data_IF_166164491955
#
_entry.id   IF_166164491955
#
_cell.length_a   1.000
_cell.length_b   1.000
_cell.length_c   1.000
_cell.angle_alpha   90.00
_cell.angle_beta   90.00
_cell.angle_gamma   90.00
#
_symmetry.space_group_name_H-M   'P 1'
#
loop_
_entity.id
_entity.type
_entity.pdbx_description
1 polymer ?
#
# COMPACT_ATOMS: atom_id res chain seq x y z
N UNK A 1 12.43 24.66 -13.69
CA UNK A 1 11.31 22.89 -13.39
C UNK A 1 11.99 21.71 -13.57
N UNK A 2 11.72 20.70 -12.72
CA UNK A 2 12.36 19.69 -12.99
C UNK A 2 11.73 18.37 -13.50
N UNK A 3 12.46 18.28 -15.16
CA UNK A 3 11.96 17.54 -15.70
C UNK A 3 11.42 16.24 -15.31
N UNK A 4 11.94 15.55 -14.39
CA UNK A 4 12.11 13.87 -13.54
C UNK A 4 10.25 14.48 -12.74
N UNK A 5 10.13 15.37 -12.13
CA UNK A 5 8.94 15.66 -11.33
C UNK A 5 7.55 16.22 -12.35
N UNK A 6 8.49 16.85 -13.31
CA UNK A 6 6.96 17.69 -13.89
C UNK A 6 6.37 16.02 -15.05
N UNK A 7 7.27 15.19 -15.27
CA UNK A 7 6.84 13.97 -16.00
C UNK A 7 6.12 13.19 -14.89
N UNK A 8 5.86 12.93 -13.34
CA UNK A 8 5.49 12.31 -12.62
C UNK A 8 4.31 12.80 -12.15
N UNK A 9 4.38 14.33 -11.85
CA UNK A 9 3.09 15.09 -11.59
C UNK A 9 3.19 15.92 -12.29
N UNK A 10 1.33 16.50 -12.23
CA UNK A 10 0.97 17.93 -12.87
C UNK A 10 1.06 19.27 -12.29
N UNK A 11 1.04 19.93 -12.65
CA UNK A 11 1.42 21.12 -12.25
C UNK A 11 0.43 21.41 -10.69
N UNK A 12 1.20 22.15 -9.84
CA UNK A 12 0.18 22.56 -8.65
C UNK A 12 0.20 21.27 -7.87
N UNK A 13 0.65 20.17 -8.38
CA UNK A 13 0.30 18.89 -7.32
C UNK A 13 1.43 18.55 -6.11
N UNK A 14 0.97 17.97 -5.30
CA UNK A 14 1.74 17.97 -4.06
C UNK A 14 2.20 16.53 -3.40
N UNK A 15 3.26 16.16 -2.98
CA UNK A 15 3.80 14.65 -2.40
C UNK A 15 4.60 14.99 -1.10
N UNK A 16 4.32 14.18 -0.30
CA UNK A 16 5.76 14.09 0.55
C UNK A 16 7.32 14.35 0.11
N UNK A 17 7.89 14.96 0.62
CA UNK A 17 9.13 15.16 0.45
C UNK A 17 10.06 15.08 1.60
N UNK A 18 10.85 14.33 1.70
CA UNK A 18 11.34 13.60 3.07
C UNK A 18 13.10 13.97 2.70
N UNK A 19 13.86 14.39 3.60
CA UNK A 19 15.31 14.11 3.83
C UNK A 19 15.41 12.15 4.03
N UNK A 20 14.71 11.36 4.58
CA UNK A 20 14.84 10.16 5.29
C UNK A 20 13.27 8.85 5.25
N UNK A 21 13.50 8.14 5.08
CA UNK A 21 12.86 7.28 4.95
C UNK A 21 11.68 6.96 5.35
N UNK A 22 11.20 7.86 6.47
CA UNK A 22 10.14 7.71 7.51
C UNK A 22 9.23 9.14 7.43
N UNK A 23 9.68 9.92 6.40
CA UNK A 23 9.46 11.36 6.07
C UNK A 23 7.68 11.43 5.93
N UNK A 24 7.41 12.44 6.33
CA UNK A 24 5.36 12.51 6.48
C UNK A 24 4.75 14.01 5.57
N UNK A 25 5.48 14.71 5.96
CA UNK A 25 5.43 16.07 5.22
C UNK A 25 5.32 16.17 3.97
N UNK A 26 4.00 16.68 4.08
CA UNK A 26 3.68 17.28 2.48
C UNK A 26 3.78 18.69 1.83
N UNK A 27 4.52 18.68 0.76
CA UNK A 27 5.12 19.96 0.37
C UNK A 27 4.44 19.71 -0.93
N UNK A 28 4.25 20.79 -1.94
CA UNK A 28 4.28 21.45 -3.35
C UNK A 28 5.29 20.66 -3.84
N UNK A 29 5.31 20.25 -4.84
CA UNK A 29 6.13 19.67 -5.97
C UNK A 29 7.76 20.63 -6.11
N UNK A 30 6.98 22.17 -6.64
CA UNK A 30 7.89 23.09 -7.35
C UNK A 30 8.86 23.62 -5.58
N UNK A 31 8.70 22.63 -3.94
CA UNK A 31 9.56 23.38 -3.28
C UNK A 31 10.68 21.87 -3.34
N UNK A 32 10.35 21.01 -4.03
CA UNK A 32 11.77 19.97 -4.29
C UNK A 32 12.91 20.85 -4.46
N UNK A 33 14.07 20.27 -3.61
CA UNK A 33 15.77 20.91 -3.51
C UNK A 33 16.11 19.71 -3.15
N UNK A 34 17.01 18.98 -4.18
CA UNK A 34 17.94 17.55 -3.99
C UNK A 34 19.02 17.78 -3.28
N UNK A 35 19.33 19.06 -2.23
CA UNK A 35 19.99 18.97 -0.83
C UNK A 35 19.23 18.80 0.36
N UNK A 36 18.12 18.81 0.64
CA UNK A 36 17.04 18.70 1.52
C UNK A 36 16.26 17.30 1.11
N UNK A 37 15.66 16.88 -0.55
CA UNK A 37 14.64 15.90 -0.25
C UNK A 37 15.72 14.67 -0.90
N UNK A 38 15.84 13.55 -0.39
CA UNK A 38 16.16 12.76 -1.06
C UNK A 38 15.10 11.24 -1.05
N UNK A 39 14.12 11.59 -0.57
CA UNK A 39 13.20 10.90 -0.84
C UNK A 39 11.54 11.85 -0.89
N UNK A 40 10.95 11.01 -2.09
CA UNK A 40 9.84 11.25 -2.44
C UNK A 40 8.27 10.37 -2.63
N UNK A 41 6.79 10.93 -2.18
CA UNK A 41 5.83 9.99 -2.41
C UNK A 41 5.48 9.83 -3.82
N UNK A 42 5.70 8.36 -4.27
CA UNK A 42 5.45 8.27 -6.15
C UNK A 42 4.21 8.98 -6.34
N UNK A 43 2.80 9.22 -5.60
CA UNK A 43 1.56 9.83 -5.83
C UNK A 43 1.51 10.96 -5.28
N UNK A 44 0.63 11.89 -6.12
CA UNK A 44 0.52 13.07 -5.70
C UNK A 44 -0.49 12.89 -3.96
N UNK A 45 -0.04 13.65 -2.66
CA UNK A 45 -1.24 13.61 -1.82
C UNK A 45 -1.92 15.15 -1.61
N UNK A 46 -2.51 15.20 -1.25
CA UNK A 46 -3.36 15.77 -0.51
C UNK A 46 -2.99 16.97 0.53
N UNK A 47 -2.43 18.19 0.07
CA UNK A 47 -1.91 18.94 0.91
C UNK A 47 -2.26 19.56 1.92
N UNK A 48 -3.85 19.61 1.90
CA UNK A 48 -4.74 20.26 2.79
C UNK A 48 -5.14 19.61 3.83
N UNK A 49 -5.79 18.24 4.01
CA UNK A 49 -6.41 17.26 4.64
C UNK A 49 -5.73 16.23 4.89
N UNK A 50 -5.74 15.09 5.84
CA UNK A 50 -5.88 13.86 6.44
C UNK A 50 -6.91 13.28 6.36
N UNK A 51 -7.35 12.73 5.26
CA UNK A 51 -8.96 12.29 4.80
C UNK A 51 -9.05 10.53 5.81
N UNK A 52 -8.18 10.22 6.63
CA UNK A 52 -7.89 9.07 7.60
C UNK A 52 -7.44 9.67 8.63
N UNK A 53 -8.06 10.41 9.72
CA UNK A 53 -7.03 10.39 10.86
C UNK A 53 -7.20 9.30 12.16
N UNK A 54 -6.32 8.21 11.84
CA UNK A 54 -6.70 6.75 12.44
C UNK A 54 -6.01 6.81 14.12
N UNK A 55 -5.23 7.65 14.29
CA UNK A 55 -4.73 7.77 15.67
C UNK A 55 -4.95 9.10 16.35
N UNK A 56 -4.87 9.03 17.48
CA UNK A 56 -5.39 10.39 18.55
C UNK A 56 -4.50 11.58 18.08
N UNK A 57 -3.19 11.55 17.78
CA UNK A 57 -2.09 12.34 17.08
C UNK A 57 -2.45 13.03 15.59
N UNK A 58 -3.27 12.41 15.07
CA UNK A 58 -3.23 12.68 13.81
C UNK A 58 -4.30 13.96 13.44
N UNK A 59 -4.91 14.23 13.05
CA UNK A 59 -5.01 16.23 12.69
C UNK A 59 -5.92 16.01 11.33
N UNK A 60 -6.90 16.31 10.88
CA UNK A 60 -7.59 16.39 9.98
C UNK A 60 -7.07 17.48 9.15
N UNK A 61 -6.97 18.56 9.24
CA UNK A 61 -5.76 19.68 8.95
C UNK A 61 -4.40 19.52 8.82
N UNK A 62 -3.67 18.41 9.44
CA UNK A 62 -2.63 18.57 9.30
C UNK A 62 -2.23 17.12 8.07
N UNK A 63 -2.10 17.19 6.95
CA UNK A 63 -1.54 16.17 5.96
C UNK A 63 -0.72 15.21 6.35
N UNK A 64 -0.70 13.99 6.23
CA UNK A 64 0.41 12.92 5.98
C UNK A 64 0.61 12.43 5.09
N UNK A 65 1.63 11.29 5.06
CA UNK A 65 2.05 10.77 3.99
C UNK A 65 1.47 9.67 4.66
N UNK A 66 0.20 9.19 3.47
CA UNK A 66 -0.57 7.85 3.96
C UNK A 66 -1.61 7.41 2.73
N UNK A 67 -1.92 6.10 2.22
CA UNK A 67 -2.30 5.85 1.23
C UNK A 67 -4.00 6.66 0.96
N UNK A 68 -4.34 6.79 2.17
CA UNK A 68 -5.63 7.23 2.10
C UNK A 68 -5.96 9.09 1.47
N UNK A 69 -4.53 9.54 1.82
CA UNK A 69 -4.59 10.91 1.31
C UNK A 69 -4.13 11.00 -0.37
N UNK A 70 -3.93 10.10 -0.81
CA UNK A 70 -3.45 9.96 -2.18
C UNK A 70 -4.57 9.92 -3.31
N UNK A 71 -4.16 11.51 -4.29
CA UNK A 71 -5.10 12.53 -4.49
C UNK A 71 -5.67 11.30 -6.53
N UNK A 72 -4.19 11.29 -7.03
CA UNK A 72 -3.94 10.26 -8.23
C UNK A 72 -3.18 9.45 -7.98
N UNK A 73 -3.71 7.99 -8.69
CA UNK A 73 -3.27 7.04 -8.44
C UNK A 73 -2.73 6.93 -10.25
N UNK A 74 -1.41 7.47 -10.14
CA UNK A 74 -0.95 7.31 -11.92
C UNK A 74 0.61 6.87 -11.33
N UNK A 75 1.25 6.59 -10.78
CA UNK A 75 2.55 5.77 -10.20
C UNK A 75 2.69 4.72 -9.68
N UNK A 76 3.39 4.03 -10.57
CA UNK A 76 3.27 2.74 -9.97
C UNK A 76 5.04 2.35 -9.64
N UNK A 77 5.37 2.00 -8.99
CA UNK A 77 7.19 1.92 -8.07
C UNK A 77 7.45 0.15 -8.50
N UNK A 78 8.43 -0.12 -9.06
CA UNK A 78 9.18 -1.37 -9.62
C UNK A 78 10.51 -0.98 -8.97
N UNK A 79 10.74 -1.90 -8.16
CA UNK A 79 12.28 -2.10 -7.28
C UNK A 79 12.79 -3.48 -6.91
N UNK A 80 13.74 -3.56 -7.39
CA UNK A 80 14.73 -5.35 -7.06
C UNK A 80 15.64 -5.40 -6.63
N UNK A 81 15.88 -5.44 -5.75
CA UNK A 81 16.99 -5.36 -4.97
C UNK A 81 17.58 -6.38 -3.96
N UNK A 82 17.33 -7.13 -4.18
CA UNK A 82 17.37 -8.87 -4.47
C UNK A 82 18.78 -8.74 -5.20
N UNK A 83 18.45 -8.72 -6.21
CA UNK A 83 19.65 -9.24 -7.79
C UNK A 83 20.79 -7.81 -7.94
N UNK A 84 21.70 -7.84 -8.82
CA UNK A 84 22.69 -7.23 -9.11
C UNK A 84 21.69 -5.70 -9.70
N UNK A 85 22.46 -4.69 -9.95
CA UNK A 85 22.18 -3.35 -10.37
C UNK A 85 21.95 -3.98 -12.15
N UNK A 86 23.20 -5.07 -12.69
CA UNK A 86 23.36 -5.37 -14.19
C UNK A 86 22.42 -6.27 -14.39
N UNK A 87 21.97 -7.10 -13.51
CA UNK A 87 20.48 -7.91 -13.90
C UNK A 87 19.72 -7.36 -13.36
N UNK A 88 19.24 -6.55 -13.04
CA UNK A 88 17.90 -5.12 -12.96
C UNK A 88 17.77 -4.66 -14.20
N UNK A 89 18.43 -4.45 -14.98
CA UNK A 89 18.55 -3.87 -16.47
C UNK A 89 18.39 -4.61 -17.11
N UNK A 90 19.12 -5.73 -17.52
CA UNK A 90 19.13 -6.84 -18.42
C UNK A 90 17.37 -7.33 -18.34
N UNK A 91 16.97 -7.90 -16.65
CA UNK A 91 15.67 -8.14 -17.18
C UNK A 91 14.75 -6.76 -17.48
N UNK A 92 14.77 -5.61 -16.71
CA UNK A 92 13.42 -4.99 -17.61
C UNK A 92 13.91 -4.78 -19.29
N UNK A 93 15.19 -4.86 -19.91
CA UNK A 93 15.28 -5.14 -21.23
C UNK A 93 14.61 -6.17 -21.75
N UNK A 94 15.25 -7.39 -21.23
CA UNK A 94 14.48 -8.48 -21.86
C UNK A 94 12.77 -8.76 -21.81
N UNK A 95 12.09 -8.02 -20.92
CA UNK A 95 10.65 -8.29 -21.07
C UNK A 95 10.00 -7.04 -21.52
N UNK A 96 10.90 -6.00 -22.22
CA UNK A 96 10.84 -4.43 -22.11
C UNK A 96 9.32 -4.00 -21.57
N UNK A 97 9.88 -3.72 -20.17
CA UNK A 97 8.79 -3.61 -19.21
C UNK A 97 9.00 -2.12 -19.58
N UNK A 98 7.60 -1.88 -19.42
CA UNK A 98 7.12 -0.56 -19.61
C UNK A 98 7.71 0.82 -18.06
N UNK A 99 8.28 1.65 -18.42
CA UNK A 99 8.68 2.73 -17.68
C UNK A 99 8.71 4.08 -17.94
N UNK A 100 8.44 4.98 -16.77
CA UNK A 100 8.52 6.49 -17.54
C UNK A 100 10.07 6.86 -16.75
N UNK A 101 10.45 6.55 -15.65
CA UNK A 101 11.69 6.78 -15.12
C UNK A 101 12.77 6.00 -14.86
N UNK A 102 13.81 5.49 -14.58
CA UNK A 102 14.67 4.80 -14.24
C UNK A 102 15.74 5.92 -13.12
N UNK A 103 15.76 5.78 -11.88
CA UNK A 103 16.56 6.33 -10.55
C UNK A 103 17.53 5.26 -10.13
N UNK A 104 18.67 5.46 -10.12
CA UNK A 104 19.62 5.08 -9.81
C UNK A 104 19.46 5.41 -8.12
N UNK A 105 19.56 4.76 -7.18
CA UNK A 105 19.00 4.94 -6.01
C UNK A 105 20.27 5.29 -4.75
N UNK A 106 21.72 5.37 -5.34
CA UNK A 106 22.55 5.74 -5.13
C UNK A 106 23.39 4.27 -4.33
N UNK A 107 22.41 3.05 -4.39
CA UNK A 107 22.77 1.71 -3.58
C UNK A 107 22.81 0.73 -4.25
N UNK A 108 21.92 -0.21 -3.71
CA UNK A 108 21.67 -1.37 -4.70
C UNK A 108 20.72 -1.75 -5.12
N UNK A 109 19.84 -0.88 -5.47
CA UNK A 109 18.68 -0.65 -6.17
C UNK A 109 18.37 0.54 -7.91
N UNK A 110 17.68 0.07 -8.67
CA UNK A 110 16.77 1.06 -9.58
C UNK A 110 15.55 1.22 -9.35
N UNK A 111 14.99 2.16 -9.29
CA UNK A 111 13.74 2.57 -8.83
C UNK A 111 13.36 3.12 -10.20
N UNK A 112 12.28 2.22 -10.58
CA UNK A 112 11.48 2.24 -12.14
C UNK A 112 10.26 2.56 -11.47
N UNK A 113 9.81 4.00 -12.45
CA UNK A 113 8.37 4.36 -12.35
C UNK A 113 7.80 4.30 -13.56
N UNK A 114 6.62 3.54 -13.50
CA UNK A 114 5.84 3.86 -14.77
C UNK A 114 4.64 4.44 -14.04
N UNK A 115 4.18 5.62 -14.86
CA UNK A 115 3.73 6.99 -14.56
C UNK A 115 2.89 6.74 -15.70
N UNK A 116 1.39 6.77 -15.72
CA UNK A 116 0.62 6.25 -16.48
C UNK A 116 0.32 8.07 -16.51
N UNK A 117 -0.55 8.01 -18.66
CA UNK A 117 -1.04 9.29 -18.95
C UNK A 117 -2.20 9.43 -18.45
N UNK A 118 -3.23 8.61 -17.83
CA UNK A 118 -4.50 8.57 -17.46
C UNK A 118 -4.45 8.05 -15.87
N UNK A 119 -4.67 8.84 -15.14
CA UNK A 119 -4.86 8.69 -13.31
C UNK A 119 -5.85 7.54 -13.07
N UNK A 120 -5.55 6.00 -12.16
CA UNK A 120 -6.56 5.26 -11.75
C UNK A 120 -7.99 6.18 -11.74
N UNK A 121 -9.10 5.42 -11.68
CA UNK A 121 -10.54 6.26 -11.19
C UNK A 121 -10.39 5.97 -9.56
N UNK A 122 -9.49 4.61 -8.94
CA UNK A 122 -9.23 4.84 -7.90
C UNK A 122 -8.94 3.60 -7.20
N UNK A 123 -8.67 3.54 -5.88
CA UNK A 123 -7.53 2.85 -5.05
C UNK A 123 -8.09 1.55 -5.73
N UNK A 124 -8.91 0.76 -5.71
CA UNK A 124 -9.42 -0.39 -6.19
C UNK A 124 -8.45 -0.91 -7.71
N UNK A 125 -8.38 -0.38 -8.73
CA UNK A 125 -8.25 -0.27 -9.96
C UNK A 125 -6.75 -0.27 -9.68
N UNK A 126 -6.19 0.51 -9.00
CA UNK A 126 -4.67 0.32 -8.80
C UNK A 126 -4.17 -0.57 -7.86
N UNK A 127 -4.78 -0.93 -6.73
CA UNK A 127 -4.58 -2.34 -6.32
C UNK A 127 -4.33 -3.71 -7.40
N UNK A 128 -5.33 -3.26 -8.36
CA UNK A 128 -5.89 -4.57 -9.37
C UNK A 128 -4.27 -4.36 -10.24
N UNK A 129 -3.72 -3.24 -10.74
CA UNK A 129 -2.71 -3.01 -11.74
C UNK A 129 -1.41 -3.32 -11.19
N UNK A 130 -1.72 -2.85 -9.95
CA UNK A 130 -0.09 -3.19 -9.21
C UNK A 130 -0.27 -4.87 -8.77
N UNK A 131 -1.27 -5.74 -8.70
CA UNK A 131 -1.23 -7.23 -8.28
C UNK A 131 -0.70 -7.57 -9.67
N UNK A 132 -1.30 -7.54 -10.60
CA UNK A 132 -1.34 -7.40 -12.47
C UNK A 132 0.11 -7.47 -12.41
N UNK A 133 0.79 -6.18 -12.37
CA UNK A 133 2.35 -6.22 -12.74
C UNK A 133 3.12 -7.07 -12.01
N UNK A 134 2.53 -6.92 -10.44
CA UNK A 134 3.89 -7.58 -9.76
C UNK A 134 3.66 -9.16 -10.08
N UNK A 135 2.51 -9.36 -10.52
CA UNK A 135 2.20 -11.15 -10.82
C UNK A 135 3.13 -11.47 -11.89
N UNK A 136 3.41 -10.48 -13.17
CA UNK A 136 4.39 -10.83 -14.28
C UNK A 136 5.88 -11.05 -13.33
N UNK A 137 6.22 -9.64 -12.96
CA UNK A 137 7.59 -9.62 -12.40
C UNK A 137 8.39 -10.83 -11.64
N UNK A 138 7.69 -11.12 -10.77
CA UNK A 138 7.85 -12.59 -9.81
C UNK A 138 8.04 -12.17 -7.97
N UNK A 139 9.15 -12.95 -8.36
CA UNK A 139 10.11 -12.69 -6.69
C UNK A 139 11.18 -11.90 -6.81
N UNK A 140 11.66 -11.21 -8.33
CA UNK A 140 12.49 -10.28 -8.18
C UNK A 140 12.23 -9.08 -7.44
N UNK A 141 11.03 -8.75 -7.26
CA UNK A 141 10.61 -7.40 -7.01
C UNK A 141 10.26 -7.58 -5.30
N UNK A 142 11.25 -6.13 -4.80
CA UNK A 142 10.45 -5.83 -3.39
C UNK A 142 8.80 -5.67 -3.66
N UNK A 143 8.33 -6.68 -2.89
CA UNK A 143 6.78 -6.74 -2.63
C UNK A 143 6.32 -5.62 -2.00
N UNK A 144 6.90 -5.44 -1.04
CA UNK A 144 6.40 -3.97 -0.26
C UNK A 144 6.15 -2.35 -0.91
N UNK A 145 6.83 -2.31 -2.11
CA UNK A 145 7.08 -1.11 -2.82
C UNK A 145 5.05 -1.29 -3.45
N UNK A 146 4.45 -1.69 -3.34
CA UNK A 146 2.89 -1.92 -4.22
C UNK A 146 2.11 -0.58 -3.26
N UNK A 147 2.29 -0.50 -2.31
CA UNK A 147 1.24 0.89 -1.86
C UNK A 147 1.63 1.99 -2.52
N UNK A 148 0.15 3.25 -2.59
CA UNK A 148 0.35 3.90 -3.79
C UNK A 148 1.16 5.24 -3.07
N UNK A 149 1.11 5.01 -2.04
CA UNK A 149 1.35 6.71 -1.14
C UNK A 149 3.90 6.37 -0.43
N UNK A 150 3.66 5.08 -1.68
CA UNK A 150 5.12 4.86 -0.73
C UNK A 150 6.51 5.62 -1.78
N UNK A 151 7.48 5.80 -0.57
CA UNK A 151 8.90 6.80 -0.79
C UNK A 151 9.33 6.61 -1.91
N UNK A 152 9.75 6.84 -2.66
CA UNK A 152 11.21 6.38 -4.07
C UNK A 152 12.23 7.06 -3.56
N UNK A 153 13.01 6.94 -4.01
CA UNK A 153 14.55 8.16 -4.21
C UNK A 153 14.36 8.83 -5.36
N UNK A 154 14.68 10.30 -5.19
CA UNK A 154 14.85 11.33 -6.07
C UNK A 154 16.44 11.68 -6.46
N UNK A 155 16.36 11.77 -7.64
CA UNK A 155 17.29 12.29 -8.33
C UNK A 155 18.56 13.41 -8.06
N UNK A 156 19.36 13.66 -7.77
CA UNK A 156 20.03 14.49 -7.22
C UNK A 156 21.02 14.61 -6.12
N UNK A 157 20.03 13.57 -5.35
CA UNK A 157 20.64 13.98 -3.51
C UNK A 157 21.63 13.19 -3.39
N UNK A 158 22.91 13.53 -2.51
CA UNK A 158 23.68 13.01 -1.72
C UNK A 158 23.59 12.23 -0.64
N UNK A 159 23.56 10.78 -1.33
CA UNK A 159 23.88 10.10 0.43
C UNK A 159 24.93 10.14 1.14
N UNK A 160 25.19 10.56 1.97
CA UNK A 160 26.54 11.13 2.97
C UNK A 160 27.06 9.50 3.56
N UNK A 161 25.68 8.96 4.16
CA UNK A 161 26.38 7.46 4.40
C UNK A 161 27.29 6.68 3.06
N UNK A 162 26.82 6.74 2.07
CA UNK A 162 27.01 5.99 0.98
C UNK A 162 28.36 6.92 0.11
N UNK A 163 28.09 8.06 0.49
CA UNK A 163 29.14 8.83 -0.63
C UNK A 163 28.73 9.03 -1.87
N UNK A 164 27.65 8.47 -2.38
CA UNK A 164 26.63 8.63 -3.67
C UNK A 164 26.01 9.27 -4.00
N UNK A 165 25.51 9.99 -5.15
CA UNK A 165 23.92 10.21 -5.39
C UNK A 165 23.64 9.22 -6.36
N UNK A 166 21.81 9.46 -5.58
CA UNK A 166 20.81 9.36 -6.70
C UNK A 166 20.87 9.67 -7.73
N UNK A 167 20.91 9.21 -8.72
CA UNK A 167 21.18 9.83 -10.00
C UNK A 167 19.75 9.53 -11.03
N UNK A 168 19.45 10.35 -12.11
CA UNK A 168 18.26 9.61 -13.18
C UNK A 168 19.30 9.06 -14.22
N UNK A 169 18.73 7.99 -14.35
CA UNK A 169 19.81 7.40 -15.65
C UNK A 169 18.57 7.41 -16.36
N UNK A 170 17.73 7.37 -16.91
CA UNK A 170 16.61 7.55 -17.62
C UNK A 170 15.11 8.08 -17.60
N UNK A 171 14.93 8.51 -18.41
CA UNK A 171 13.47 9.61 -18.50
C UNK A 171 13.03 9.68 -19.92
N UNK A 172 11.48 8.84 -20.01
CA UNK A 172 10.35 8.59 -20.64
C UNK A 172 9.68 9.77 -20.71
N UNK A 173 8.63 9.02 -21.93
CA UNK A 173 7.24 10.03 -21.99
C UNK A 173 6.58 8.51 -20.09
N UNK A 174 5.36 9.82 -20.23
CA UNK A 174 4.14 9.07 -19.36
C UNK A 174 3.69 7.19 -20.21
N UNK A 175 3.45 6.27 -19.61
CA UNK A 175 2.75 5.02 -20.43
C UNK A 175 1.50 5.37 -20.63
N UNK A 176 1.34 5.11 -21.89
CA UNK A 176 -0.62 4.79 -22.38
C UNK A 176 -0.94 3.88 -21.62
N UNK A 177 -2.60 3.80 -20.95
CA UNK A 177 -2.86 3.13 -19.83
C UNK A 177 -3.02 1.77 -21.03
N UNK A 178 -3.31 1.47 -21.96
CA UNK A 178 -3.77 0.60 -23.07
C UNK A 178 -2.30 0.25 -23.95
N UNK A 179 -1.27 0.43 -23.40
CA UNK A 179 -0.18 0.09 -23.75
C UNK A 179 0.49 -0.91 -22.83
N UNK A 180 0.10 -0.37 -21.68
CA UNK A 180 0.45 -1.12 -20.32
C UNK A 180 0.04 -2.55 -20.46
N UNK A 181 -1.49 -1.95 -20.43
CA UNK A 181 -2.43 -3.16 -20.39
C UNK A 181 -2.47 -4.20 -21.53
N UNK A 182 -1.93 -3.80 -22.68
CA UNK A 182 -1.38 -4.79 -23.44
C UNK A 182 0.04 -5.86 -23.50
N UNK A 183 0.77 -5.02 -22.77
CA UNK A 183 2.35 -5.46 -22.28
C UNK A 183 1.74 -6.48 -21.23
N UNK A 184 0.90 -6.13 -20.55
CA UNK A 184 0.22 -7.15 -19.37
C UNK A 184 -0.02 -8.22 -19.70
N UNK A 185 -0.98 -8.14 -20.56
CA UNK A 185 -1.54 -9.56 -21.39
C UNK A 185 -0.90 -10.60 -22.13
N UNK A 186 -0.33 -9.29 -22.93
CA UNK A 186 1.24 -10.27 -23.63
C UNK A 186 2.15 -10.74 -23.09
N UNK A 187 2.34 -10.84 -21.37
CA UNK A 187 3.12 -11.16 -20.31
C UNK A 187 2.56 -12.65 -19.70
N UNK A 188 0.91 -12.61 -19.89
CA UNK A 188 -0.09 -13.66 -19.55
C UNK A 188 -0.24 -13.12 -17.82
N UNK A 189 -0.26 -12.09 -17.80
CA UNK A 189 -0.81 -11.51 -16.42
C UNK A 189 -2.22 -11.95 -16.04
N UNK A 190 -2.54 -12.92 -15.12
CA UNK A 190 -3.62 -13.43 -14.96
C UNK A 190 -4.55 -12.35 -14.70
N UNK A 191 -5.85 -12.84 -15.14
CA UNK A 191 -6.90 -11.91 -14.98
C UNK A 191 -7.32 -12.07 -13.62
N UNK A 192 -7.98 -10.77 -13.46
CA UNK A 192 -8.73 -10.53 -11.80
C UNK A 192 -9.70 -11.57 -11.90
N UNK A 193 -10.17 -12.05 -10.90
CA UNK A 193 -11.28 -12.56 -10.97
C UNK A 193 -12.04 -11.31 -11.26
N UNK A 194 -13.01 -11.45 -12.27
CA UNK A 194 -14.37 -10.48 -12.00
C UNK A 194 -14.25 -9.71 -10.89
N UNK A 195 -14.42 -8.32 -10.57
CA UNK A 195 -14.42 -7.95 -9.00
C UNK A 195 -16.28 -8.40 -8.55
N UNK A 196 -16.16 -9.45 -7.99
CA UNK A 196 -17.83 -10.02 -7.82
C UNK A 196 -18.62 -8.71 -7.17
N UNK A 197 -19.35 -8.37 -8.31
CA UNK A 197 -20.35 -7.38 -8.02
C UNK A 197 -20.98 -7.93 -6.84
N UNK A 198 -21.28 -6.98 -5.68
CA UNK A 198 -22.43 -7.37 -4.64
C UNK A 198 -23.12 -8.30 -4.65
N UNK A 199 -24.04 -8.69 -5.60
CA UNK A 199 -24.84 -9.27 -5.91
C UNK A 199 -24.28 -10.88 -6.62
N UNK A 200 -23.16 -10.63 -7.26
CA UNK A 200 -22.27 -12.20 -7.17
C UNK A 200 -21.54 -12.74 -6.47
N UNK A 201 -21.51 -11.64 -5.21
CA UNK A 201 -20.74 -12.14 -4.05
C UNK A 201 -22.06 -12.85 -2.77
N UNK A 202 -22.93 -12.22 -2.92
CA UNK A 202 -23.97 -12.57 -2.72
C UNK A 202 -25.08 -14.04 -3.52
N UNK A 203 -25.10 -13.98 -4.90
CA UNK A 203 -25.66 -14.82 -5.37
C UNK A 203 -24.57 -16.50 -5.38
N UNK A 204 -23.36 -16.26 -5.38
CA UNK A 204 -22.05 -17.43 -4.94
C UNK A 204 -22.44 -17.51 -3.44
N UNK A 205 -22.17 -16.93 -2.67
CA UNK A 205 -23.51 -17.39 -1.34
C UNK A 205 -24.60 -17.99 -1.36
N UNK A 206 -25.37 -17.90 -1.57
CA UNK A 206 -26.55 -18.64 -1.88
C UNK A 206 -26.49 -19.89 -2.74
N UNK A 207 -25.56 -20.06 -3.46
CA UNK A 207 -25.36 -21.15 -4.47
C UNK A 207 -24.64 -22.21 -3.94
N UNK A 208 -23.02 -22.17 -3.10
CA UNK A 208 -22.75 -22.19 -1.89
C UNK A 208 -23.52 -22.70 -0.57
N UNK A 209 -24.22 -23.65 -0.38
CA UNK A 209 -25.17 -24.08 0.89
C UNK A 209 -24.74 -23.85 1.72
N UNK A 210 -25.02 -22.35 2.82
CA UNK A 210 -25.24 -22.38 4.14
C UNK A 210 -23.98 -22.70 4.95
N UNK A 211 -22.18 -22.67 4.27
CA UNK A 211 -21.27 -22.63 4.84
C UNK A 211 -21.26 -20.91 6.27
N UNK A 212 -22.24 -20.20 6.07
CA UNK A 212 -21.96 -19.21 6.35
C UNK A 212 -23.08 -18.61 8.08
N UNK A 213 -23.82 -19.85 7.69
CA UNK A 213 -25.28 -19.58 9.03
C UNK A 213 -24.18 -20.57 10.22
N UNK A 214 -22.89 -20.95 10.56
CA UNK A 214 -22.46 -21.39 11.28
C UNK A 214 -21.85 -20.46 12.44
N UNK A 215 -22.18 -20.58 13.49
CA UNK A 215 -22.09 -19.51 15.00
C UNK A 215 -21.10 -20.02 15.11
N UNK A 216 -20.15 -20.89 14.42
CA UNK A 216 -18.51 -21.32 15.05
C UNK A 216 -17.67 -20.11 14.64
N UNK A 217 -16.93 -20.12 15.30
CA UNK A 217 -15.30 -19.23 15.16
C UNK A 217 -14.70 -20.05 14.38
N UNK A 218 -13.85 -18.88 13.51
CA UNK A 218 -12.74 -19.62 12.20
C UNK A 218 -11.55 -20.43 13.35
N UNK A 219 -10.80 -21.82 12.60
CA UNK A 219 -10.16 -22.02 13.60
C UNK A 219 -8.54 -20.87 13.72
N UNK A 220 -8.24 -20.12 13.31
CA UNK A 220 -7.43 -19.05 13.87
C UNK A 220 -8.00 -18.26 14.83
N UNK A 221 -8.96 -17.74 14.98
CA UNK A 221 -9.83 -17.30 16.41
C UNK A 221 -9.86 -18.25 17.49
N UNK A 222 -10.11 -19.38 17.02
CA UNK A 222 -10.79 -20.42 18.06
C UNK A 222 -9.08 -20.52 18.74
N UNK A 223 -7.90 -20.60 17.70
CA UNK A 223 -6.60 -21.22 17.65
C UNK A 223 -6.09 -19.94 19.09
N UNK A 224 -6.39 -18.76 18.96
CA UNK A 224 -5.87 -17.77 19.03
C UNK A 224 -6.43 -17.92 21.11
N UNK A 225 -8.48 -17.48 20.60
CA UNK A 225 -8.68 -17.55 22.54
C UNK A 225 -7.80 -19.12 22.93
N UNK A 226 -7.61 -19.95 22.55
CA UNK A 226 -7.13 -20.76 23.47
C UNK A 226 -5.49 -20.78 23.84
N UNK A 227 -4.71 -20.18 22.78
CA UNK A 227 -3.05 -20.40 22.97
C UNK A 227 -2.62 -19.00 23.01
N UNK A 228 -3.49 -17.72 23.02
CA UNK A 228 -2.47 -16.39 22.18
C UNK A 228 -2.20 -16.23 21.03
N UNK A 229 -1.38 -15.33 21.06
CA UNK A 229 -0.47 -14.97 19.78
C UNK A 229 0.96 -14.84 19.97
N UNK A 230 1.61 -15.59 18.82
CA UNK A 230 2.77 -15.01 18.87
C UNK A 230 3.70 -13.71 19.41
N UNK A 231 4.75 -13.88 19.95
CA UNK A 231 5.31 -12.14 20.16
C UNK A 231 5.21 -11.45 19.06
N UNK A 232 4.70 -10.44 18.98
CA UNK A 232 4.65 -8.73 18.25
C UNK A 232 3.17 -9.60 17.64
N UNK A 233 2.70 -10.39 17.15
CA UNK A 233 1.11 -10.31 16.66
C UNK A 233 -0.08 -10.12 17.44
N UNK A 234 0.18 -9.83 18.72
CA UNK A 234 -1.04 -9.82 19.50
C UNK A 234 -2.14 -8.89 19.09
N UNK A 235 -1.73 -7.31 18.92
CA UNK A 235 -2.86 -6.57 18.60
C UNK A 235 -3.56 -6.95 17.15
N UNK A 236 -2.87 -7.84 15.98
CA UNK A 236 -3.10 -8.11 14.91
C UNK A 236 -4.42 -9.44 15.19
N UNK A 237 -3.79 -10.33 15.82
CA UNK A 237 -4.84 -11.52 15.92
C UNK A 237 -6.13 -11.81 17.44
N UNK A 238 -5.95 -10.52 18.43
CA UNK A 238 -6.99 -10.07 19.14
C UNK A 238 -8.16 -9.15 18.18
N UNK A 239 -7.90 -8.27 17.28
CA UNK A 239 -8.31 -7.54 16.29
C UNK A 239 -9.31 -8.55 15.44
N UNK A 240 -8.71 -9.52 14.90
CA UNK A 240 -9.18 -10.30 13.91
C UNK A 240 -9.98 -11.35 15.07
N UNK A 241 -9.60 -12.31 15.91
CA UNK A 241 -10.58 -12.64 16.89
C UNK A 241 -11.84 -11.97 17.01
N UNK A 242 -11.48 -10.65 17.74
CA UNK A 242 -13.24 -9.74 18.00
C UNK A 242 -13.79 -9.53 16.86
N UNK A 243 -13.42 -9.04 15.75
CA UNK A 243 -14.30 -9.06 14.44
C UNK A 243 -15.03 -9.94 14.25
N UNK A 244 -14.67 -11.42 14.37
CA UNK A 244 -14.69 -12.71 13.78
C UNK A 244 -15.81 -13.01 15.08
N UNK A 245 -16.04 -13.22 16.55
CA UNK A 245 -16.40 -13.69 17.48
C UNK A 245 -17.72 -12.73 17.15
N UNK A 246 -17.40 -11.27 17.47
CA UNK A 246 -18.77 -10.08 16.49
C UNK A 246 -19.59 -10.45 15.87
N UNK A 247 -19.34 -10.96 14.92
CA UNK A 247 -19.81 -11.19 13.84
C UNK A 247 -20.78 -12.66 13.58
N UNK A 248 -20.51 -13.52 14.59
CA UNK A 248 -20.89 -14.39 14.60
C UNK A 248 -21.89 -14.18 16.83
N UNK A 249 -22.26 -13.06 16.42
CA UNK A 249 -23.22 -12.38 17.61
C UNK A 249 -22.69 -12.83 19.03
N UNK A 250 -21.56 -12.96 19.41
CA UNK A 250 -20.82 -12.53 20.54
C UNK A 250 -20.81 -11.16 21.02
N UNK A 251 -21.85 -11.00 22.35
CA UNK A 251 -21.20 -9.85 22.91
C UNK A 251 -19.72 -9.21 23.40
N UNK A 252 -20.09 -7.43 23.39
CA UNK A 252 -18.67 -6.86 23.75
C UNK A 252 -18.28 -7.56 25.19
N UNK A 253 -18.81 -7.89 25.84
CA UNK A 253 -18.46 -8.46 27.41
C UNK A 253 -18.01 -9.99 27.07
N UNK A 254 -18.86 -10.63 26.58
CA UNK A 254 -18.26 -12.25 26.39
C UNK A 254 -16.68 -12.64 25.87
N UNK A 255 -16.79 -11.53 24.77
CA UNK A 255 -15.51 -11.49 24.39
C UNK A 255 -13.91 -11.18 25.21
N UNK A 256 -14.27 -10.12 26.24
CA UNK A 256 -13.23 -9.62 27.05
C UNK A 256 -13.37 -10.63 28.01
N UNK A 257 -14.08 -11.38 28.54
CA UNK A 257 -14.07 -12.82 29.28
C UNK A 257 -13.31 -13.50 28.33
N UNK A 258 -13.41 -13.92 27.78
CA UNK A 258 -12.31 -14.76 27.11
C UNK A 258 -10.83 -14.46 26.74
N UNK A 259 -11.07 -13.15 25.94
CA UNK A 259 -9.65 -12.73 25.85
C UNK A 259 -9.08 -12.47 27.12
N UNK A 260 -9.20 -12.02 28.66
CA UNK A 260 -8.78 -12.01 29.28
C UNK A 260 -7.89 -13.19 30.18
N UNK A 261 -9.14 -14.25 29.95
CA UNK A 261 -8.74 -15.84 30.10
C UNK A 261 -7.15 -16.31 29.37
N UNK A 262 -6.48 -15.68 28.26
CA UNK A 262 -5.38 -15.69 27.87
C UNK A 262 -3.80 -15.16 28.52
N UNK A 263 -4.00 -13.53 29.06
CA UNK A 263 -2.89 -13.00 29.67
C UNK A 263 -3.42 -12.95 31.00
N UNK A 264 -4.29 -12.80 31.37
CA UNK A 264 -5.05 -12.75 32.97
C UNK A 264 -5.24 -10.92 32.82
N UNK A 265 -5.46 -10.05 31.96
CA UNK A 265 -5.45 -9.11 32.21
C UNK A 265 -5.24 -8.63 30.53
N UNK A 266 -6.09 -7.49 30.46
CA UNK A 266 -6.18 -6.39 29.48
C UNK A 266 -5.53 -5.01 29.37
N UNK A 267 -4.70 -4.87 28.65
CA UNK A 267 -4.42 -3.23 28.88
C UNK A 267 -5.59 -2.44 28.00
N UNK A 268 -5.42 -0.74 28.09
CA UNK A 268 -5.79 0.32 28.14
C UNK A 268 -5.74 -0.06 26.49
N UNK A 269 -4.98 -0.64 25.33
CA UNK A 269 -4.62 -0.88 24.16
C UNK A 269 -5.41 -2.00 23.80
N UNK A 270 -5.09 -2.91 24.44
CA UNK A 270 -6.20 -3.88 24.46
C UNK A 270 -7.21 -3.51 23.91
N UNK A 271 -7.97 -2.83 25.06
CA UNK A 271 -9.82 -2.22 24.93
C UNK A 271 -9.86 -1.48 24.19
N UNK A 272 -9.18 -0.58 23.72
CA UNK A 272 -9.01 -0.23 22.56
C UNK A 272 -9.33 -1.08 21.15
N UNK A 273 -8.23 -1.70 21.04
CA UNK A 273 -8.19 -2.59 19.56
C UNK A 273 -9.54 -3.51 20.04
N UNK A 274 -10.07 -4.19 20.76
CA UNK A 274 -11.61 -4.94 20.86
C UNK A 274 -12.81 -3.87 20.44
N UNK A 275 -12.73 -2.80 21.24
CA UNK A 275 -13.91 -1.70 20.72
C UNK A 275 -13.85 -0.88 19.26
N UNK A 276 -12.71 -0.89 18.78
CA UNK A 276 -12.66 -0.86 17.29
C UNK A 276 -13.32 -1.67 16.41
N UNK A 277 -12.31 -3.38 16.88
CA UNK A 277 -13.59 -4.42 16.40
C UNK A 277 -15.16 -4.35 16.31
N UNK A 278 -15.34 -3.80 17.50
CA UNK A 278 -16.85 -3.88 17.97
C UNK A 278 -18.22 -2.94 16.93
N UNK A 279 -16.99 -1.64 17.10
CA UNK A 279 -17.43 -0.38 16.27
C UNK A 279 -17.58 -0.98 14.79
N UNK A 280 -16.54 -1.51 14.29
CA UNK A 280 -16.28 -1.99 12.68
C UNK A 280 -17.67 -2.76 12.42
N UNK A 281 -17.95 -4.04 13.26
CA UNK A 281 -19.15 -4.84 12.72
C UNK A 281 -20.50 -4.52 13.22
N UNK A 282 -20.71 -3.10 14.39
CA UNK A 282 -21.80 -2.45 14.26
C UNK A 282 -22.55 -1.59 13.74
N UNK A 283 -21.04 -0.89 12.79
CA UNK A 283 -21.50 -0.06 11.91
C UNK A 283 -21.82 -0.48 10.48
N UNK A 284 -22.03 -2.04 10.25
CA UNK A 284 -22.66 -2.55 9.24
C UNK A 284 -23.89 -3.40 8.95
N UNK A 285 -24.89 -3.12 10.60
CA UNK A 285 -25.93 -3.19 10.80
C UNK A 285 -26.47 -2.20 10.78
N UNK A 286 -26.52 -1.04 10.62
CA UNK A 286 -27.14 0.08 10.54
C UNK A 286 -26.86 0.90 9.48
#
# INVERSE_FOLDING_TARGET
MNPFFDLLFDAGESTCLADNPKGTRILPISFFDPRRHGFFSINPIDQKRDNDPIAAYHHALKPRRADANVTHFRNLLVEMDKVSLTEQLEYVDAIQMPFSSCVYSGGKSYHFIISLENALPNRAAYDDLVRKLYSVLGERIDSSCKNPSRLSRAPGHLRSEKMKFQSLRELRSRVNNSDLEGWLKAQGAEESPKVATYESRTLMRESEGDMFASTELYRSSKNFLALGAADGEWNQSLFKAACDSFSKGWSHDDFVDEAIKITGHLDSKDQATIRSAWLRINRKTS
#
